data_IF_048119431683
#
_entry.id   IF_048119431683
#
_cell.length_a   1.000
_cell.length_b   1.000
_cell.length_c   1.000
_cell.angle_alpha   90.00
_cell.angle_beta   90.00
_cell.angle_gamma   90.00
#
_symmetry.space_group_name_H-M   'P 1'
#
loop_
_entity.id
_entity.type
_entity.pdbx_description
1 polymer ?
#
# COMPACT_ATOMS: atom_id res chain seq x y z
N UNK A 1 -6.98 13.57 33.06
CA UNK A 1 -6.45 12.53 32.28
C UNK A 1 -6.38 13.05 30.55
N UNK A 2 -5.29 13.13 30.24
CA UNK A 2 -4.96 14.04 28.27
C UNK A 2 -5.15 13.36 27.47
N UNK A 3 -5.95 12.43 26.82
CA UNK A 3 -5.48 12.17 25.72
C UNK A 3 -4.97 12.59 24.58
N UNK A 4 -3.57 11.55 23.93
CA UNK A 4 -3.00 12.56 23.01
C UNK A 4 -3.80 11.98 21.78
N UNK A 5 -4.54 13.53 21.48
CA UNK A 5 -5.45 13.33 19.99
C UNK A 5 -4.48 12.73 18.88
N UNK A 6 -3.45 13.51 19.18
CA UNK A 6 -2.69 13.14 17.34
C UNK A 6 -2.23 11.63 17.02
N UNK A 7 -1.89 10.81 18.39
CA UNK A 7 -1.47 9.99 18.26
C UNK A 7 -2.62 8.99 18.12
N UNK A 8 -3.64 8.78 18.33
CA UNK A 8 -5.13 8.44 18.01
C UNK A 8 -5.38 8.54 16.53
N UNK A 9 -5.31 9.54 16.12
CA UNK A 9 -5.53 9.39 14.52
C UNK A 9 -4.43 8.95 13.76
N UNK A 10 -3.76 8.59 13.78
CA UNK A 10 -2.46 7.89 12.95
C UNK A 10 -2.77 6.61 13.28
N UNK A 11 -3.01 5.80 14.63
CA UNK A 11 -3.89 4.82 14.60
C UNK A 11 -5.24 4.35 14.12
N UNK A 12 -6.23 5.21 14.32
CA UNK A 12 -7.06 4.84 13.46
C UNK A 12 -7.16 4.76 12.12
N UNK A 13 -6.17 4.99 11.07
CA UNK A 13 -5.74 5.09 9.73
C UNK A 13 -4.82 4.39 9.47
N UNK A 14 -4.51 3.03 10.59
CA UNK A 14 -3.28 2.19 10.45
C UNK A 14 -3.99 1.36 9.60
N UNK A 15 -2.98 0.41 8.50
CA UNK A 15 -3.52 -0.37 7.99
C UNK A 15 -3.46 -1.71 8.98
N UNK A 16 -4.28 -2.82 8.13
CA UNK A 16 -4.04 -4.22 9.36
C UNK A 16 -2.89 -5.03 8.80
N UNK A 17 -2.07 -4.83 7.70
CA UNK A 17 -1.22 -5.39 7.20
C UNK A 17 0.61 -5.40 7.67
N UNK A 18 0.85 -6.60 8.58
CA UNK A 18 1.80 -6.73 9.38
C UNK A 18 3.07 -6.79 8.50
N UNK A 19 4.11 -7.20 9.47
CA UNK A 19 5.83 -7.16 8.92
C UNK A 19 5.74 -8.81 8.59
N UNK A 20 5.94 -9.68 7.63
CA UNK A 20 5.94 -10.70 7.39
C UNK A 20 4.73 -11.45 6.50
N UNK A 21 3.44 -10.93 6.54
CA UNK A 21 2.35 -11.04 5.98
C UNK A 21 2.47 -10.66 4.20
N UNK A 22 1.89 -11.60 4.01
CA UNK A 22 1.82 -11.41 2.03
C UNK A 22 0.87 -10.19 1.71
N UNK A 23 1.50 -9.11 1.12
CA UNK A 23 1.12 -8.32 0.45
C UNK A 23 -0.48 -8.21 -0.46
N UNK A 24 -1.57 -7.67 0.00
CA UNK A 24 -2.97 -7.97 -0.76
C UNK A 24 -2.52 -7.68 -2.45
N UNK A 25 -3.71 -8.30 -2.86
CA UNK A 25 -3.30 -8.46 -4.07
C UNK A 25 -3.92 -7.30 -4.86
N UNK A 26 -3.80 -6.79 -5.73
CA UNK A 26 -4.27 -5.50 -6.92
C UNK A 26 -3.72 -5.50 -8.31
N UNK A 27 -4.67 -4.95 -9.14
CA UNK A 27 -4.36 -4.60 -10.23
C UNK A 27 -4.08 -2.93 -10.91
N UNK A 28 -3.34 -2.76 -10.78
CA UNK A 28 -3.37 -1.08 -11.38
C UNK A 28 -3.42 -0.81 -12.73
N UNK A 29 -3.77 -0.32 -13.61
CA UNK A 29 -3.59 0.44 -14.96
C UNK A 29 -1.90 1.25 -14.86
N UNK A 30 -1.68 1.26 -16.29
CA UNK A 30 -0.33 2.19 -16.38
C UNK A 30 -0.79 3.31 -16.42
N UNK A 31 0.32 3.89 -16.84
CA UNK A 31 -0.29 5.88 -16.77
C UNK A 31 -0.56 6.01 -18.24
N UNK A 32 -0.06 5.16 -19.31
CA UNK A 32 -0.10 5.31 -20.50
C UNK A 32 -1.85 4.33 -20.82
N UNK A 33 -2.44 3.87 -20.01
CA UNK A 33 -3.65 3.01 -20.49
C UNK A 33 -3.59 1.53 -21.37
N UNK A 34 -2.29 1.57 -21.42
CA UNK A 34 -2.45 0.42 -22.64
C UNK A 34 -2.20 -1.01 -21.88
N UNK A 35 -1.99 -1.14 -20.57
CA UNK A 35 -1.59 -2.32 -20.02
C UNK A 35 -2.18 -1.97 -18.37
N UNK A 36 -2.27 -3.54 -17.97
CA UNK A 36 -2.98 -3.51 -16.75
C UNK A 36 -2.06 -4.88 -16.02
N UNK A 37 -1.09 -3.85 -14.65
CA UNK A 37 -0.20 -4.87 -13.99
C UNK A 37 -0.91 -4.99 -12.33
N UNK A 38 -0.45 -6.32 -12.51
CA UNK A 38 -1.16 -7.37 -10.80
C UNK A 38 0.29 -7.33 -9.98
N UNK A 39 -0.14 -6.87 -8.90
CA UNK A 39 0.68 -7.42 -7.59
C UNK A 39 1.61 -8.45 -7.51
N UNK A 40 0.64 -9.17 -7.66
CA UNK A 40 1.26 -10.98 -7.77
C UNK A 40 2.20 -11.14 -8.70
N UNK A 41 2.06 -10.97 -9.85
CA UNK A 41 2.66 -11.20 -11.40
C UNK A 41 4.54 -11.23 -10.38
N UNK A 42 4.92 -9.83 -9.38
CA UNK A 42 6.23 -9.67 -9.13
C UNK A 42 6.84 -10.55 -8.14
N UNK A 43 5.81 -11.36 -7.48
CA UNK A 43 6.30 -11.65 -6.02
C UNK A 43 7.02 -13.02 -6.15
N UNK A 44 8.28 -12.90 -5.67
CA UNK A 44 8.93 -14.38 -5.54
C UNK A 44 10.65 -13.75 -6.59
N UNK A 45 10.41 -12.58 -7.75
CA UNK A 45 11.33 -12.27 -8.36
C UNK A 45 12.15 -11.29 -7.95
N UNK A 46 11.83 -10.66 -7.43
CA UNK A 46 12.31 -8.93 -7.07
C UNK A 46 11.87 -8.38 -5.85
N UNK A 47 12.63 -7.56 -4.98
CA UNK A 47 11.78 -7.48 -4.20
C UNK A 47 11.22 -5.93 -4.62
N UNK A 48 10.10 -5.69 -4.24
CA UNK A 48 8.56 -4.70 -4.93
C UNK A 48 8.72 -3.29 -3.75
N UNK A 49 8.83 -2.29 -4.24
CA UNK A 49 8.27 -1.35 -3.08
C UNK A 49 6.93 -0.22 -4.01
N UNK A 50 6.06 0.00 -3.21
CA UNK A 50 5.28 0.66 -3.44
C UNK A 50 5.11 2.05 -2.97
N UNK A 51 4.89 3.13 -4.18
CA UNK A 51 4.87 4.44 -3.73
C UNK A 51 3.54 4.72 -3.97
N UNK A 52 3.11 5.58 -3.13
CA UNK A 52 1.64 5.93 -2.77
C UNK A 52 1.45 7.43 -3.03
N UNK A 53 1.01 8.17 -4.12
CA UNK A 53 0.88 9.52 -4.06
C UNK A 53 0.03 10.18 -5.37
N UNK A 54 -0.37 11.32 -4.99
CA UNK A 54 -1.49 11.90 -6.07
C UNK A 54 -1.00 13.65 -6.53
N UNK A 55 -0.73 13.29 -7.98
CA UNK A 55 -0.41 14.35 -8.91
C UNK A 55 -1.53 15.44 -8.73
N UNK A 56 -1.67 16.39 -8.08
CA UNK A 56 -3.06 16.99 -7.97
C UNK A 56 -2.40 19.23 -8.47
#
# INVERSE_FOLDING_TARGET
MVLPFERLWLQARAGKLQVGETAPDFSLKTPDHGSTVRLSSFRGQKPVVLVFGSYT
#
